data_IF_975832045623
#
_entry.id   IF_975832045623
#
_cell.length_a   1.000
_cell.length_b   1.000
_cell.length_c   1.000
_cell.angle_alpha   90.00
_cell.angle_beta   90.00
_cell.angle_gamma   90.00
#
_symmetry.space_group_name_H-M   'P 1'
#
loop_
_entity.id
_entity.type
_entity.pdbx_description
1 polymer ?
#
# COMPACT_ATOMS: atom_id res chain seq x y z
N UNK A 1 -53.24 32.46 -70.68
CA UNK A 1 -51.81 32.35 -70.34
C UNK A 1 -51.42 31.74 -69.41
N UNK A 2 -51.32 29.95 -69.81
CA UNK A 2 -50.13 29.29 -68.89
C UNK A 2 -49.62 29.89 -67.27
N UNK A 3 -50.33 28.97 -66.36
CA UNK A 3 -50.28 27.35 -66.23
C UNK A 3 -49.25 26.42 -65.84
N UNK A 4 -49.22 26.29 -64.84
CA UNK A 4 -48.24 25.03 -64.55
C UNK A 4 -46.59 24.92 -64.07
N UNK A 5 -46.60 24.64 -63.09
CA UNK A 5 -45.46 23.42 -62.37
C UNK A 5 -44.00 23.43 -63.25
N UNK A 6 -43.37 23.52 -62.12
CA UNK A 6 -41.71 23.44 -62.04
C UNK A 6 -40.56 23.50 -60.56
N UNK A 7 -41.65 22.13 -59.69
CA UNK A 7 -40.64 21.21 -59.81
C UNK A 7 -39.84 21.06 -58.63
N UNK A 8 -40.39 20.63 -57.49
CA UNK A 8 -39.51 20.16 -56.08
C UNK A 8 -38.37 19.25 -56.84
N UNK A 9 -37.35 19.24 -57.13
CA UNK A 9 -35.96 18.52 -56.77
C UNK A 9 -34.97 18.80 -55.62
N UNK A 10 -35.37 18.00 -54.79
CA UNK A 10 -34.30 17.10 -53.98
C UNK A 10 -33.00 17.28 -54.10
N UNK A 11 -32.06 17.99 -53.14
CA UNK A 11 -31.02 17.49 -53.00
C UNK A 11 -30.55 17.58 -51.41
N UNK A 12 -31.49 16.41 -50.90
CA UNK A 12 -30.92 16.41 -49.59
C UNK A 12 -29.66 15.26 -50.05
N UNK A 13 -28.88 15.88 -49.96
CA UNK A 13 -26.98 15.10 -49.76
C UNK A 13 -26.81 15.57 -48.54
N UNK A 14 -27.86 14.50 -47.39
CA UNK A 14 -27.34 14.08 -46.04
C UNK A 14 -26.30 13.26 -46.30
N UNK A 15 -24.97 13.84 -46.47
CA UNK A 15 -24.22 12.24 -46.35
C UNK A 15 -24.48 11.64 -45.28
N UNK A 16 -24.18 10.12 -45.57
CA UNK A 16 -23.94 9.08 -44.56
C UNK A 16 -22.97 9.60 -43.50
N UNK A 17 -22.98 10.20 -42.80
CA UNK A 17 -22.41 10.06 -41.36
C UNK A 17 -22.01 8.90 -41.45
N UNK A 18 -21.18 8.32 -41.56
CA UNK A 18 -21.23 6.72 -40.93
C UNK A 18 -20.94 6.20 -40.10
N UNK A 19 -22.00 5.93 -39.65
CA UNK A 19 -22.09 5.34 -37.81
C UNK A 19 -21.09 5.04 -37.38
N UNK A 20 -20.30 6.33 -36.63
CA UNK A 20 -19.32 6.04 -36.10
C UNK A 20 -19.21 4.35 -35.10
N UNK A 21 -18.39 3.53 -35.46
CA UNK A 21 -18.89 2.38 -34.65
C UNK A 21 -18.06 2.85 -32.93
N UNK A 22 -19.30 2.56 -32.07
CA UNK A 22 -18.81 3.05 -30.73
C UNK A 22 -17.92 2.05 -30.28
N UNK A 23 -16.29 3.29 -30.22
CA UNK A 23 -15.27 1.92 -29.80
C UNK A 23 -15.22 1.74 -28.20
N UNK A 24 -15.71 0.73 -27.55
CA UNK A 24 -15.99 0.45 -26.30
C UNK A 24 -14.30 0.94 -25.86
N UNK A 25 -14.88 1.48 -24.59
CA UNK A 25 -13.78 2.43 -23.22
C UNK A 25 -13.19 1.32 -22.26
N UNK A 26 -12.24 0.42 -22.80
CA UNK A 26 -11.67 -0.43 -21.79
C UNK A 26 -10.53 0.05 -21.73
N UNK A 27 -9.64 -0.09 -20.93
CA UNK A 27 -8.42 0.04 -20.79
C UNK A 27 -7.10 -0.54 -21.82
N UNK A 28 -7.76 -1.74 -22.17
CA UNK A 28 -7.00 -2.08 -23.68
C UNK A 28 -6.99 -1.77 -24.62
N UNK A 29 -7.90 -0.67 -24.89
CA UNK A 29 -8.32 -0.12 -26.31
C UNK A 29 -8.05 0.95 -25.97
N UNK A 30 -7.99 1.29 -24.57
CA UNK A 30 -7.25 2.93 -24.46
C UNK A 30 -6.00 2.74 -24.19
N UNK A 31 -5.08 1.70 -23.59
CA UNK A 31 -3.51 1.35 -24.18
C UNK A 31 -2.78 1.36 -25.35
N UNK A 32 -4.23 0.30 -25.95
CA UNK A 32 -3.32 0.21 -27.72
C UNK A 32 -3.90 1.99 -28.50
N UNK A 33 -4.45 2.64 -27.86
CA UNK A 33 -3.96 4.15 -28.58
C UNK A 33 -3.91 4.65 -27.79
N UNK A 34 -2.91 4.67 -26.62
CA UNK A 34 -2.06 5.25 -26.11
C UNK A 34 -0.17 4.91 -27.07
N UNK A 35 -0.49 3.74 -27.05
CA UNK A 35 1.07 3.78 -27.63
C UNK A 35 1.14 4.02 -28.83
N UNK A 36 0.05 4.03 -29.94
CA UNK A 36 0.21 4.87 -31.23
C UNK A 36 0.07 6.26 -31.05
N UNK A 37 -0.46 6.99 -30.40
CA UNK A 37 -0.29 8.36 -29.69
C UNK A 37 1.03 8.94 -29.42
N UNK A 38 1.94 7.74 -28.48
CA UNK A 38 3.03 8.14 -27.75
C UNK A 38 3.83 7.99 -28.85
N UNK A 39 4.06 6.56 -29.61
CA UNK A 39 4.38 6.58 -31.10
C UNK A 39 4.63 7.43 -32.06
N UNK A 40 3.48 9.01 -32.09
CA UNK A 40 3.62 9.36 -33.53
C UNK A 40 4.35 10.81 -32.16
N UNK A 41 4.06 11.04 -30.80
CA UNK A 41 4.72 11.66 -30.81
C UNK A 41 6.66 12.15 -30.81
N UNK A 42 6.46 10.51 -30.23
CA UNK A 42 8.19 9.87 -30.01
C UNK A 42 9.15 10.58 -31.44
N UNK A 43 8.44 10.39 -32.57
CA UNK A 43 9.00 10.11 -34.08
C UNK A 43 8.61 11.69 -34.20
N UNK A 44 8.68 12.65 -33.77
CA UNK A 44 8.55 14.04 -33.61
C UNK A 44 9.42 14.75 -32.87
N UNK A 45 9.32 14.64 -31.74
CA UNK A 45 9.81 14.85 -30.42
C UNK A 45 10.44 13.91 -29.43
N UNK A 46 11.23 13.07 -29.93
CA UNK A 46 12.85 12.32 -29.00
C UNK A 46 12.40 12.42 -28.09
N UNK A 47 12.92 13.73 -27.29
CA UNK A 47 12.90 13.79 -25.86
C UNK A 47 11.49 14.04 -25.26
N UNK A 48 10.49 14.00 -25.62
CA UNK A 48 9.34 13.68 -24.74
C UNK A 48 8.80 12.13 -24.73
N UNK A 49 9.81 11.08 -25.51
CA UNK A 49 9.12 9.66 -24.79
C UNK A 49 9.37 9.81 -23.97
N UNK A 50 10.24 9.62 -22.79
CA UNK A 50 11.04 9.53 -21.30
C UNK A 50 9.50 9.80 -20.77
N UNK A 51 9.10 11.27 -20.71
CA UNK A 51 7.99 11.40 -20.06
C UNK A 51 6.85 10.79 -20.35
N UNK A 52 6.62 10.68 -21.95
CA UNK A 52 5.27 9.87 -22.26
C UNK A 52 5.40 8.23 -21.34
N UNK A 53 6.44 7.54 -21.48
CA UNK A 53 6.94 6.49 -20.79
C UNK A 53 6.16 6.21 -19.47
N UNK A 54 7.00 7.26 -18.61
CA UNK A 54 6.50 7.41 -17.44
C UNK A 54 5.16 7.62 -16.61
N UNK A 55 4.97 8.46 -17.75
CA UNK A 55 3.23 8.82 -17.85
C UNK A 55 2.12 7.54 -17.91
N UNK A 56 2.53 6.65 -18.55
CA UNK A 56 2.35 5.30 -18.76
C UNK A 56 2.24 4.18 -17.78
N UNK A 57 3.72 4.36 -17.11
CA UNK A 57 4.19 3.20 -16.09
C UNK A 57 2.99 4.54 -14.69
N UNK A 58 2.70 5.38 -14.49
CA UNK A 58 1.74 5.61 -13.69
C UNK A 58 0.23 5.51 -13.60
N UNK A 59 -0.49 5.38 -15.21
CA UNK A 59 -1.09 4.90 -15.03
C UNK A 59 -1.59 2.79 -15.29
N UNK A 60 -0.43 2.52 -15.12
CA UNK A 60 -0.14 1.23 -15.47
C UNK A 60 -0.26 1.16 -13.40
N UNK A 61 0.50 1.38 -12.70
CA UNK A 61 0.27 1.77 -11.14
C UNK A 61 -0.77 1.91 -10.56
N UNK A 62 -1.86 3.25 -11.37
CA UNK A 62 -3.06 3.00 -11.05
C UNK A 62 -3.93 1.95 -11.41
N UNK A 63 -3.53 1.42 -12.66
CA UNK A 63 -4.58 0.27 -12.66
C UNK A 63 -4.50 -1.23 -11.64
N UNK A 64 -3.16 -1.25 -11.40
CA UNK A 64 -2.55 -2.17 -10.24
C UNK A 64 -2.96 -1.90 -9.34
N UNK A 65 -3.19 -0.88 -8.37
CA UNK A 65 -3.66 -0.39 -7.39
C UNK A 65 -5.01 -0.29 -7.18
N UNK A 66 -6.09 0.25 -8.22
CA UNK A 66 -7.47 0.05 -7.87
C UNK A 66 -8.14 0.19 -8.83
N UNK A 67 -7.93 -0.52 -10.20
CA UNK A 67 -8.43 -1.06 -11.22
C UNK A 67 -8.64 -0.32 -12.73
N UNK A 68 -9.09 -1.20 -13.42
CA UNK A 68 -8.93 -0.27 -14.68
C UNK A 68 -10.17 0.94 -14.74
N UNK A 69 -11.17 1.37 -13.63
CA UNK A 69 -12.22 2.75 -14.07
C UNK A 69 -11.29 3.53 -13.59
N UNK A 70 -9.99 3.57 -12.61
CA UNK A 70 -9.91 4.48 -11.73
C UNK A 70 -8.37 4.60 -13.05
N UNK A 71 -7.77 4.03 -13.91
CA UNK A 71 -6.64 3.96 -14.37
C UNK A 71 -6.63 4.74 -15.58
N UNK A 72 -8.24 4.82 -16.08
CA UNK A 72 -8.73 5.74 -16.81
C UNK A 72 -9.43 7.11 -16.29
N UNK A 73 -10.21 7.17 -15.46
CA UNK A 73 -10.39 8.29 -14.92
C UNK A 73 -9.31 9.14 -14.65
N UNK A 74 -7.96 8.57 -13.84
CA UNK A 74 -6.69 9.81 -13.58
C UNK A 74 -6.01 9.79 -14.74
N UNK A 75 -6.18 9.47 -15.90
CA UNK A 75 -5.13 9.53 -17.26
C UNK A 75 -6.02 10.89 -18.10
N UNK A 76 -7.45 10.62 -17.91
CA UNK A 76 -8.45 11.58 -18.69
C UNK A 76 -8.41 12.99 -17.49
N UNK A 77 -8.62 12.61 -16.25
CA UNK A 77 -7.92 14.34 -15.66
C UNK A 77 -6.55 14.48 -15.72
N UNK A 78 -5.86 14.05 -16.27
CA UNK A 78 -4.04 14.38 -16.14
C UNK A 78 -4.27 15.21 -17.40
N UNK A 79 -5.18 14.39 -18.61
CA UNK A 79 -4.71 14.94 -19.71
C UNK A 79 -5.45 15.98 -20.07
N UNK A 80 -7.05 16.39 -19.49
CA UNK A 80 -7.51 17.53 -19.44
C UNK A 80 -6.86 18.87 -18.73
N UNK A 81 -5.71 18.11 -17.72
CA UNK A 81 -4.97 19.32 -16.88
C UNK A 81 -4.06 19.78 -18.22
N UNK A 82 -2.97 18.95 -18.68
CA UNK A 82 -2.49 19.07 -19.60
C UNK A 82 -2.60 19.60 -20.60
N UNK A 83 -3.33 19.99 -21.21
CA UNK A 83 -4.19 20.93 -22.05
C UNK A 83 -4.46 22.18 -21.48
N UNK A 84 -4.06 22.21 -20.15
CA UNK A 84 -4.73 23.52 -20.23
C UNK A 84 -2.94 24.55 -20.22
N UNK A 85 -2.39 23.45 -19.69
CA UNK A 85 -0.64 23.62 -18.79
C UNK A 85 0.30 22.81 -19.82
N UNK A 86 1.07 24.00 -20.37
CA UNK A 86 2.50 23.22 -21.26
C UNK A 86 3.40 23.06 -19.58
N UNK A 87 2.94 23.22 -18.56
CA UNK A 87 3.94 22.81 -17.75
C UNK A 87 3.80 21.54 -17.04
N UNK A 88 2.92 20.95 -17.35
CA UNK A 88 2.24 19.48 -16.89
C UNK A 88 3.09 18.97 -17.12
N UNK A 89 3.62 18.31 -15.63
CA UNK A 89 4.75 16.93 -15.67
C UNK A 89 4.45 15.59 -15.67
N UNK A 90 4.29 15.39 -17.36
CA UNK A 90 3.89 13.94 -17.84
C UNK A 90 4.83 12.68 -16.85
N UNK A 91 5.98 12.82 -16.48
CA UNK A 91 7.08 12.05 -15.73
C UNK A 91 6.52 12.01 -14.55
N UNK A 92 5.89 12.48 -13.55
CA UNK A 92 5.41 12.38 -12.04
C UNK A 92 4.28 12.33 -12.60
N UNK A 93 3.91 11.42 -10.93
CA UNK A 93 2.71 11.55 -10.42
C UNK A 93 1.96 12.77 -9.83
N UNK A 94 0.90 13.18 -10.42
CA UNK A 94 0.09 14.06 -10.20
C UNK A 94 -0.35 13.76 -8.59
N UNK A 95 0.08 14.49 -7.89
CA UNK A 95 -0.47 13.98 -6.50
C UNK A 95 -1.83 14.63 -5.88
N UNK A 96 -2.53 15.45 -6.55
CA UNK A 96 -3.95 15.84 -6.07
C UNK A 96 -5.04 15.19 -7.13
N UNK A 97 -4.15 14.88 -8.52
CA UNK A 97 -5.17 14.03 -9.16
C UNK A 97 -5.33 12.30 -8.71
N UNK A 98 -4.07 12.30 -8.29
CA UNK A 98 -3.62 10.94 -7.84
C UNK A 98 -5.02 10.66 -6.44
N UNK A 99 -4.63 11.22 -5.52
CA UNK A 99 -5.58 11.62 -4.53
C UNK A 99 -7.02 11.43 -4.80
N UNK A 100 -7.68 11.92 -5.83
CA UNK A 100 -9.20 12.58 -6.27
C UNK A 100 -9.19 10.91 -6.92
N UNK A 101 -8.54 10.65 -8.03
CA UNK A 101 -8.80 9.82 -9.00
C UNK A 101 -8.52 8.18 -8.92
N UNK A 102 -7.64 7.81 -8.17
CA UNK A 102 -7.09 6.17 -7.67
C UNK A 102 -7.14 6.41 -6.26
N UNK A 103 -7.25 7.36 -5.07
CA UNK A 103 -7.07 7.33 -3.86
C UNK A 103 -8.05 6.59 -3.18
N UNK A 104 -9.59 6.40 -3.73
CA UNK A 104 -10.91 6.18 -3.00
C UNK A 104 -11.12 4.62 -3.24
N UNK A 105 -10.16 4.32 -4.74
CA UNK A 105 -10.57 2.67 -5.36
C UNK A 105 -9.48 1.93 -4.49
N UNK A 106 -8.26 2.60 -4.19
CA UNK A 106 -7.16 1.90 -3.63
C UNK A 106 -7.26 1.10 -1.75
N UNK A 107 -8.68 1.75 -1.23
CA UNK A 107 -9.07 1.24 -0.15
C UNK A 107 -9.95 0.03 -0.07
N UNK A 108 -9.57 -1.07 -0.80
CA UNK A 108 -10.70 -2.38 -1.36
C UNK A 108 -9.88 -3.78 -1.92
N UNK A 109 -8.72 -4.22 -0.82
CA UNK A 109 -8.46 -5.49 -1.39
C UNK A 109 -8.81 -6.21 0.02
N UNK A 110 -8.97 -6.04 1.38
CA UNK A 110 -9.79 -6.39 2.59
C UNK A 110 -10.66 -5.85 3.44
N UNK A 111 -11.02 -4.82 3.61
CA UNK A 111 -12.13 -4.27 4.68
C UNK A 111 -13.26 -3.71 3.77
N UNK A 112 -14.51 -4.78 3.03
CA UNK A 112 -15.36 -3.34 2.51
C UNK A 112 -16.73 -4.15 3.60
N UNK A 113 -16.53 -4.15 4.95
CA UNK A 113 -17.07 -4.31 5.81
C UNK A 113 -16.89 -3.86 7.51
N UNK A 114 -15.78 -2.77 7.42
CA UNK A 114 -15.56 -2.72 9.14
C UNK A 114 -15.42 -1.13 8.90
N UNK A 115 -16.06 -0.80 9.66
CA UNK A 115 -16.22 1.09 10.40
C UNK A 115 -14.99 1.42 10.57
N UNK A 116 -14.45 2.78 10.05
CA UNK A 116 -12.80 3.14 10.29
C UNK A 116 -13.22 3.04 11.64
N UNK A 117 -12.36 2.59 11.98
CA UNK A 117 -11.60 2.45 13.52
C UNK A 117 -10.48 2.94 13.38
N UNK A 118 -9.88 3.90 13.52
CA UNK A 118 -8.65 4.77 13.55
C UNK A 118 -7.95 3.73 14.58
N UNK A 119 -6.73 2.99 14.37
CA UNK A 119 -6.17 2.37 15.41
C UNK A 119 -6.45 0.64 14.46
N UNK A 120 -4.59 0.73 13.30
CA UNK A 120 -4.42 -0.65 12.83
C UNK A 120 -3.87 -1.45 13.76
N UNK A 121 -4.08 -2.69 13.56
CA UNK A 121 -3.50 -3.79 14.22
C UNK A 121 -2.08 -4.19 13.80
N UNK A 122 -1.47 -3.26 14.44
CA UNK A 122 0.22 -3.71 14.99
C UNK A 122 0.33 -4.29 16.30
N UNK A 123 0.54 -5.37 16.48
CA UNK A 123 0.45 -6.14 17.74
C UNK A 123 1.51 -5.60 18.67
N UNK A 124 2.73 -4.64 17.96
CA UNK A 124 3.63 -3.72 18.52
C UNK A 124 3.24 -2.60 19.54
N UNK A 125 2.05 -1.97 19.10
CA UNK A 125 1.20 -0.85 19.52
C UNK A 125 0.42 -1.28 20.39
N UNK A 126 0.15 -2.48 20.97
CA UNK A 126 -0.74 -2.87 22.10
C UNK A 126 0.15 -3.16 23.83
N UNK A 127 1.81 -2.43 23.66
CA UNK A 127 2.20 -2.29 24.21
C UNK A 127 1.68 -1.30 25.62
N UNK A 128 1.65 -1.62 26.61
CA UNK A 128 1.35 -0.73 28.18
C UNK A 128 2.67 0.43 28.40
N UNK A 129 2.73 1.42 27.78
CA UNK A 129 3.53 2.69 28.06
C UNK A 129 3.83 2.91 29.51
N UNK A 130 2.75 2.96 29.83
CA UNK A 130 2.90 2.86 31.86
C UNK A 130 3.44 1.87 32.35
N UNK A 131 3.23 1.00 31.74
CA UNK A 131 3.69 -0.27 32.53
C UNK A 131 4.91 -0.32 32.62
N UNK A 132 5.80 -0.30 30.83
CA UNK A 132 6.96 0.03 30.74
C UNK A 132 7.78 1.21 31.53
N UNK A 133 6.95 2.48 32.06
CA UNK A 133 7.62 3.51 32.74
C UNK A 133 7.23 3.20 34.42
N UNK A 134 7.01 2.31 34.70
CA UNK A 134 6.68 1.72 36.37
C UNK A 134 5.77 2.09 36.74
N UNK A 135 4.42 2.38 36.00
CA UNK A 135 3.48 3.48 36.94
C UNK A 135 2.20 2.96 36.43
N UNK A 136 1.63 1.88 35.84
CA UNK A 136 0.38 1.41 35.50
C UNK A 136 0.27 0.33 36.54
N UNK A 137 -1.20 0.92 37.16
CA UNK A 137 -2.08 0.32 38.02
C UNK A 137 -2.89 -0.74 38.28
N UNK A 138 -3.58 -0.61 36.99
CA UNK A 138 -4.10 -1.89 36.53
C UNK A 138 -4.04 -2.92 36.25
N UNK A 139 -4.26 -4.04 37.19
CA UNK A 139 -4.38 -5.55 37.00
C UNK A 139 -4.73 -6.22 36.04
N UNK A 140 -5.73 -5.72 35.35
CA UNK A 140 -6.29 -6.13 33.97
C UNK A 140 -6.60 -5.36 33.36
N UNK A 141 -4.87 -4.75 32.75
CA UNK A 141 -4.93 -3.66 31.33
C UNK A 141 -5.37 -4.19 30.02
N UNK A 142 -6.02 -3.29 29.54
CA UNK A 142 -6.23 -3.29 27.73
C UNK A 142 -4.96 -3.38 26.91
N UNK A 143 -3.46 -3.00 27.24
CA UNK A 143 -1.95 -2.81 26.86
C UNK A 143 -1.71 -4.13 27.36
N UNK A 144 -0.48 -4.82 26.45
CA UNK A 144 -0.04 -5.77 26.82
C UNK A 144 1.29 -5.19 27.92
N UNK A 145 1.32 -6.08 28.85
CA UNK A 145 2.41 -5.95 30.03
C UNK A 145 3.87 -6.81 29.53
N UNK A 146 4.18 -5.84 28.66
CA UNK A 146 5.57 -6.53 28.35
C UNK A 146 6.39 -5.49 28.24
N UNK A 147 7.86 -5.81 28.27
CA UNK A 147 9.23 -4.73 27.75
C UNK A 147 8.88 -4.13 26.44
N UNK A 148 9.22 -2.87 26.07
CA UNK A 148 9.52 -1.93 24.72
C UNK A 148 10.88 -3.04 23.94
N UNK A 149 11.44 -3.25 24.59
CA UNK A 149 12.90 -3.43 24.23
C UNK A 149 13.63 -4.89 23.73
N UNK A 150 13.01 -6.06 24.54
CA UNK A 150 13.24 -7.03 24.74
C UNK A 150 12.11 -8.08 24.99
N UNK A 151 10.95 -7.72 24.85
CA UNK A 151 9.26 -8.10 25.10
C UNK A 151 9.05 -9.16 25.47
N UNK A 152 9.89 -8.80 26.76
CA UNK A 152 10.01 -10.08 28.48
C UNK A 152 8.78 -9.32 29.09
N UNK A 153 8.26 -10.23 30.45
CA UNK A 153 7.87 -10.02 31.10
C UNK A 153 8.30 -9.30 32.72
N UNK A 154 8.23 -8.38 32.08
CA UNK A 154 8.89 -6.92 32.85
C UNK A 154 8.82 -5.42 32.12
N UNK A 155 8.84 -4.54 33.09
CA UNK A 155 8.68 -2.97 32.45
C UNK A 155 10.16 -2.73 32.44
N UNK A 156 10.02 -2.26 31.33
CA UNK A 156 11.37 -1.53 30.72
C UNK A 156 12.28 -0.41 31.62
N UNK A 157 12.06 -0.16 32.18
CA UNK A 157 12.82 0.42 33.85
C UNK A 157 13.04 -0.46 34.26
N UNK A 158 13.00 -2.82 33.83
CA UNK A 158 13.66 -3.13 35.20
C UNK A 158 14.35 -4.00 33.98
N UNK A 159 14.52 -3.62 32.40
CA UNK A 159 15.29 -4.24 31.58
C UNK A 159 17.03 -4.61 31.95
N UNK A 160 16.92 -5.67 31.70
CA UNK A 160 18.76 -6.10 32.00
C UNK A 160 19.13 -6.35 30.77
N UNK A 161 18.53 -6.40 29.44
CA UNK A 161 18.84 -6.48 27.89
C UNK A 161 19.31 -5.07 27.35
N UNK A 162 20.45 -5.52 27.15
CA UNK A 162 21.78 -4.51 27.01
C UNK A 162 21.13 -4.03 25.35
N UNK A 163 21.32 -2.34 25.23
CA UNK A 163 20.79 -1.72 24.53
C UNK A 163 21.54 -2.05 22.99
N UNK A 164 21.11 -2.99 22.12
CA UNK A 164 21.63 -2.65 20.29
C UNK A 164 21.64 -1.71 20.19
N UNK A 165 22.18 -0.44 19.92
CA UNK A 165 22.40 0.87 19.26
C UNK A 165 24.18 0.93 19.07
N UNK A 166 24.91 0.55 17.93
CA UNK A 166 26.28 1.21 17.63
C UNK A 166 27.60 1.14 18.53
N UNK A 167 28.40 0.38 18.38
CA UNK A 167 29.76 1.31 18.15
C UNK A 167 30.72 0.69 19.24
N UNK A 168 31.88 0.07 18.97
CA UNK A 168 33.08 0.39 19.07
C UNK A 168 33.86 -0.98 20.82
N UNK A 169 34.58 -1.91 20.53
CA UNK A 169 35.71 -2.54 20.75
C UNK A 169 36.01 -1.82 22.23
N UNK A 170 36.47 -2.52 22.99
CA UNK A 170 37.49 -3.24 23.91
C UNK A 170 37.07 -4.39 24.75
N UNK A 171 37.31 -5.58 24.63
CA UNK A 171 39.05 -6.28 25.18
C UNK A 171 39.34 -6.61 26.23
N UNK A 172 38.89 -7.63 26.77
CA UNK A 172 39.59 -8.76 27.79
C UNK A 172 38.58 -10.04 28.20
N UNK A 173 38.76 -11.27 27.95
CA UNK A 173 38.62 -12.42 28.23
C UNK A 173 39.59 -12.43 29.92
N UNK A 174 39.25 -13.55 30.72
CA UNK A 174 37.80 -14.69 30.58
C UNK A 174 37.94 -14.42 32.32
N UNK A 175 37.06 -15.23 32.81
CA UNK A 175 36.80 -17.30 32.92
C UNK A 175 35.95 -17.95 33.03
N UNK A 176 35.51 -19.29 32.61
CA UNK A 176 34.30 -19.66 32.31
C UNK A 176 34.65 -20.95 33.51
N UNK A 177 33.92 -21.26 33.92
CA UNK A 177 34.13 -22.73 34.47
C UNK A 177 32.63 -23.37 34.76
N UNK A 178 32.02 -24.78 34.79
CA UNK A 178 31.28 -25.28 33.80
C UNK A 178 30.25 -25.73 34.53
N UNK A 179 29.30 -26.38 33.33
CA UNK A 179 27.69 -27.04 33.69
C UNK A 179 28.26 -28.75 33.64
N UNK A 180 27.54 -29.17 35.03
CA UNK A 180 27.52 -30.71 35.01
C UNK A 180 25.70 -30.44 35.06
N UNK A 181 25.28 -31.16 33.90
CA UNK A 181 24.43 -32.08 33.87
C UNK A 181 22.96 -32.39 35.12
N UNK A 182 22.46 -32.12 35.11
CA UNK A 182 20.84 -33.40 34.74
C UNK A 182 20.96 -34.93 34.91
N UNK A 183 20.30 -34.96 36.75
CA UNK A 183 19.48 -36.02 36.73
C UNK A 183 18.93 -35.82 37.71
N UNK A 184 17.50 -35.71 38.42
CA UNK A 184 16.73 -36.91 38.56
C UNK A 184 16.22 -37.62 39.34
N UNK A 185 15.43 -38.11 40.30
CA UNK A 185 14.93 -38.69 41.50
C UNK A 185 14.64 -38.34 42.70
N UNK A 186 13.08 -37.72 43.04
CA UNK A 186 12.30 -38.83 43.53
C UNK A 186 12.17 -38.50 44.33
N UNK A 187 11.70 -37.98 45.64
CA UNK A 187 10.79 -39.00 46.51
C UNK A 187 11.30 -38.95 48.21
N UNK A 188 10.60 -37.82 48.96
CA UNK A 188 10.53 -37.63 50.71
C UNK A 188 9.93 -38.68 50.91
N UNK A 189 10.68 -39.79 51.82
CA UNK A 189 9.98 -39.46 53.53
C UNK A 189 10.28 -40.38 54.36
N UNK A 190 10.84 -40.20 55.44
CA UNK A 190 10.69 -40.93 57.18
C UNK A 190 10.70 -42.23 57.22
N UNK A 191 11.43 -42.43 58.42
CA UNK A 191 11.05 -42.96 59.28
C UNK A 191 11.39 -44.23 60.15
N UNK A 192 11.80 -44.19 61.12
CA UNK A 192 12.90 -45.20 61.71
C UNK A 192 12.24 -46.58 62.20
N UNK A 193 12.01 -47.78 62.56
CA UNK A 193 12.77 -48.54 63.71
C UNK A 193 12.68 -50.06 63.09
N UNK A 194 13.93 -50.77 64.14
CA UNK A 194 14.09 -52.29 64.08
C UNK A 194 13.16 -53.29 64.77
N UNK A 195 12.85 -54.71 64.36
CA UNK A 195 12.68 -55.52 65.26
C UNK A 195 12.81 -57.16 64.83
N UNK A 196 13.72 -58.05 65.23
CA UNK A 196 14.08 -59.36 65.13
C UNK A 196 12.95 -60.20 64.53
N UNK A 197 13.50 -61.39 64.05
CA UNK A 197 13.97 -62.29 64.49
C UNK A 197 14.67 -63.76 63.39
#
# INVERSE_FOLDING_TARGET
PRGDEEHNREDTKKGKRSKVEKVDKTFDNWLSGFVEFAGVVEMVYLERGWHLNNHLRNVLKARQLAGDQAALDYDTAFRKRASQSAEARWDLINQPLWLVEVGPYMKGKGDRNKPLRWGGKDSSKRLCWEYNAGKCVHAKCKLDHNCDQCLGPHPRVACTSQRGAQGSFHGATPPSKPNISKDSGSGAAAGAAPVRR
#
